data_IF_834465475979
#
_entry.id   IF_834465475979
#
_cell.length_a   1.000
_cell.length_b   1.000
_cell.length_c   1.000
_cell.angle_alpha   90.00
_cell.angle_beta   90.00
_cell.angle_gamma   90.00
#
_symmetry.space_group_name_H-M   'P 1'
#
loop_
_entity.id
_entity.type
_entity.pdbx_description
1 polymer ?
#
# COMPACT_ATOMS: atom_id res chain seq x y z
N UNK A 1 -18.33 15.86 18.60
CA UNK A 1 -17.19 16.08 18.30
C UNK A 1 -16.02 15.45 17.54
N UNK A 2 -15.96 14.91 17.05
CA UNK A 2 -15.21 14.09 16.04
C UNK A 2 -14.78 14.91 14.75
N UNK A 3 -15.81 15.00 13.95
CA UNK A 3 -16.23 15.54 13.33
C UNK A 3 -16.16 16.58 12.86
N UNK A 4 -16.42 17.75 13.73
CA UNK A 4 -16.12 19.16 14.12
C UNK A 4 -14.27 19.51 14.08
N UNK A 5 -13.46 18.43 14.79
CA UNK A 5 -12.12 18.63 14.57
C UNK A 5 -11.61 18.31 12.94
N UNK A 6 -12.34 17.35 12.37
CA UNK A 6 -12.15 17.34 11.08
C UNK A 6 -12.33 18.27 10.25
N UNK A 7 -13.53 18.88 10.52
CA UNK A 7 -13.75 20.21 9.65
C UNK A 7 -13.05 21.10 9.83
N UNK A 8 -12.61 21.86 10.90
CA UNK A 8 -10.91 22.30 10.98
C UNK A 8 -10.31 22.03 10.32
N UNK A 9 -9.27 21.06 10.27
CA UNK A 9 -8.56 20.35 9.24
C UNK A 9 -9.11 20.58 8.07
N UNK A 10 -10.23 20.48 7.43
CA UNK A 10 -10.64 20.73 5.98
C UNK A 10 -10.00 21.87 5.39
N UNK A 11 -10.47 22.88 6.20
CA UNK A 11 -10.33 24.27 5.43
C UNK A 11 -8.52 24.38 5.40
N UNK A 12 -7.91 23.39 5.90
CA UNK A 12 -6.04 23.25 5.36
C UNK A 12 -6.36 22.65 4.96
N UNK A 13 -6.16 23.19 3.45
CA UNK A 13 -5.58 21.93 2.02
C UNK A 13 -3.76 21.72 2.23
N UNK A 14 -3.15 21.81 3.48
CA UNK A 14 -2.04 21.76 3.87
C UNK A 14 -1.76 20.20 4.50
N UNK A 15 -2.89 19.92 5.68
CA UNK A 15 -2.96 18.84 6.36
C UNK A 15 -3.67 17.77 6.17
N UNK A 16 -4.18 17.71 4.44
CA UNK A 16 -4.67 16.69 3.72
C UNK A 16 -3.69 15.55 3.81
N UNK A 17 -2.72 15.72 3.36
CA UNK A 17 -1.33 14.60 3.55
C UNK A 17 -1.21 13.98 4.20
N UNK A 18 -1.17 14.68 5.77
CA UNK A 18 -0.72 14.17 7.21
C UNK A 18 -2.61 13.84 7.67
N UNK A 19 -3.54 13.87 7.32
CA UNK A 19 -4.74 13.40 7.86
C UNK A 19 -4.77 11.89 6.83
N UNK A 20 -4.11 11.85 5.51
CA UNK A 20 -4.16 10.49 4.68
C UNK A 20 -3.18 9.76 5.44
N UNK A 21 -2.34 10.14 5.46
CA UNK A 21 -1.07 9.70 6.77
C UNK A 21 -1.68 8.55 7.37
N UNK A 22 -2.10 9.50 8.15
CA UNK A 22 -2.63 8.90 9.40
C UNK A 22 -4.16 8.02 9.52
N UNK A 23 -4.62 8.25 8.54
CA UNK A 23 -5.94 7.52 8.50
C UNK A 23 -5.42 5.98 7.96
N UNK A 24 -4.30 5.97 6.50
CA UNK A 24 -3.82 5.16 6.12
C UNK A 24 -3.71 3.65 7.15
N UNK A 25 -4.28 2.30 7.14
CA UNK A 25 -3.34 1.26 7.34
C UNK A 25 -2.32 0.59 6.69
N UNK A 26 -1.58 0.47 7.87
CA UNK A 26 0.20 -0.13 7.27
C UNK A 26 0.37 -1.16 6.17
N UNK A 27 -0.76 -1.73 5.76
CA UNK A 27 -1.07 -2.61 4.37
C UNK A 27 -1.65 -1.60 3.06
N UNK A 28 -2.21 -0.92 3.21
CA UNK A 28 -2.58 0.11 2.28
C UNK A 28 -1.29 1.07 1.88
N UNK A 29 -0.65 1.05 2.92
CA UNK A 29 0.86 2.07 2.58
C UNK A 29 1.89 1.09 1.54
N UNK A 30 1.83 -0.28 2.28
CA UNK A 30 2.56 -1.25 1.94
C UNK A 30 2.06 -1.43 0.58
N UNK A 31 1.16 -1.39 -0.12
CA UNK A 31 0.28 -1.61 -0.97
C UNK A 31 0.77 -0.55 -2.33
N UNK A 32 0.79 1.06 -1.72
CA UNK A 32 1.13 2.17 -2.11
C UNK A 32 2.87 1.96 -2.64
N UNK A 33 3.32 1.59 -1.71
CA UNK A 33 4.91 1.32 -2.09
C UNK A 33 5.05 0.30 -3.24
N UNK A 34 4.75 -0.57 -3.36
CA UNK A 34 4.65 -1.61 -4.04
C UNK A 34 4.14 -1.33 -5.64
N UNK A 35 2.61 -0.67 -5.76
CA UNK A 35 2.13 0.06 -6.36
C UNK A 35 3.13 1.02 -7.42
N UNK A 36 4.31 1.27 -7.22
CA UNK A 36 5.12 2.92 -7.99
C UNK A 36 5.87 1.88 -8.81
N UNK A 37 6.25 0.40 -8.34
CA UNK A 37 7.01 -0.45 -9.80
C UNK A 37 6.30 -1.58 -9.05
N UNK A 38 5.67 -2.44 -9.73
CA UNK A 38 4.97 -3.88 -9.37
C UNK A 38 5.77 -5.03 -9.88
N UNK A 39 7.09 -4.85 -10.82
CA UNK A 39 7.91 -5.61 -11.38
C UNK A 39 9.02 -5.55 -10.72
N UNK A 40 9.09 -4.57 -10.08
CA UNK A 40 10.76 -5.03 -8.94
C UNK A 40 10.35 -6.16 -8.33
N UNK A 41 11.66 -6.94 -7.99
CA UNK A 41 12.07 -7.92 -7.02
C UNK A 41 11.53 -7.11 -5.09
N UNK A 42 10.57 -7.38 -4.78
CA UNK A 42 10.15 -6.62 -3.32
C UNK A 42 10.69 -7.27 -2.39
N UNK A 43 11.66 -6.73 -1.27
CA UNK A 43 11.76 -7.74 0.05
C UNK A 43 10.50 -6.52 1.18
N UNK A 44 10.44 -7.04 2.12
CA UNK A 44 9.97 -6.95 3.28
C UNK A 44 11.24 -5.48 3.85
N UNK A 45 12.45 -5.60 3.47
CA UNK A 45 13.23 -4.42 3.84
C UNK A 45 13.31 -3.43 3.11
N UNK A 46 12.82 -3.34 1.79
CA UNK A 46 12.64 -2.38 1.06
C UNK A 46 11.43 -1.35 1.29
N UNK A 47 10.40 -1.73 2.11
CA UNK A 47 9.42 -1.32 2.74
C UNK A 47 9.82 -0.81 3.78
N UNK A 48 10.49 -1.44 5.07
CA UNK A 48 11.02 -1.03 6.13
C UNK A 48 12.30 0.77 5.84
N UNK A 49 12.46 0.69 4.65
CA UNK A 49 13.65 1.31 4.39
C UNK A 49 12.84 2.53 4.57
N UNK A 50 12.13 2.44 2.92
CA UNK A 50 10.79 3.58 2.65
C UNK A 50 9.84 4.05 3.59
N UNK A 51 9.57 3.12 4.31
CA UNK A 51 8.76 3.64 5.89
C UNK A 51 9.45 4.52 7.28
N UNK A 52 10.72 4.23 6.93
CA UNK A 52 11.63 4.63 8.09
C UNK A 52 11.26 4.30 9.09
N UNK A 53 11.04 2.39 8.86
CA UNK A 53 10.87 1.93 10.24
C UNK A 53 11.68 0.36 10.75
N UNK A 54 11.59 -0.82 10.99
CA UNK A 54 12.08 -1.92 11.06
C UNK A 54 11.08 -2.68 10.34
N UNK A 55 11.40 -4.04 10.13
CA UNK A 55 11.05 -4.86 9.14
C UNK A 55 10.23 -5.76 10.35
N UNK A 56 10.55 -5.64 11.66
CA UNK A 56 9.82 -6.55 12.60
C UNK A 56 8.30 -5.74 13.02
N UNK A 57 8.61 -4.71 13.40
CA UNK A 57 7.60 -3.60 13.47
C UNK A 57 6.22 -3.48 12.40
N UNK A 58 7.02 -3.72 10.96
CA UNK A 58 6.19 -3.75 10.03
C UNK A 58 5.52 -5.07 9.71
N UNK A 59 6.12 -6.27 10.24
CA UNK A 59 5.46 -7.34 10.18
C UNK A 59 4.22 -7.34 11.24
N UNK A 60 4.75 -6.58 12.85
CA UNK A 60 3.49 -6.86 13.72
C UNK A 60 2.49 -6.40 13.53
N UNK A 61 2.75 -4.86 12.72
CA UNK A 61 1.86 -4.56 12.02
C UNK A 61 0.77 -4.73 11.23
N UNK A 62 1.14 -5.63 10.60
CA UNK A 62 0.50 -6.20 9.21
C UNK A 62 -0.25 -7.25 10.10
N UNK A 63 0.23 -8.41 11.01
CA UNK A 63 -0.41 -8.84 11.53
C UNK A 63 -1.69 -8.88 12.45
N UNK A 64 -1.58 -7.57 13.00
CA UNK A 64 -2.45 -6.96 13.68
C UNK A 64 -3.58 -6.40 12.82
N UNK A 65 -3.46 -6.54 11.72
CA UNK A 65 -4.53 -5.98 10.38
C UNK A 65 -4.58 -7.45 9.34
N UNK A 66 -4.24 -8.68 10.15
CA UNK A 66 -4.54 -9.91 9.62
C UNK A 66 -3.83 -9.81 8.12
N UNK A 67 -3.15 -9.87 8.10
CA UNK A 67 -2.27 -9.96 6.77
C UNK A 67 -0.93 -10.01 6.39
N UNK A 68 -0.07 -9.99 5.82
CA UNK A 68 1.49 -10.21 5.86
C UNK A 68 1.73 -9.99 4.44
N UNK A 69 2.74 -9.06 4.30
CA UNK A 69 3.86 -8.78 3.17
C UNK A 69 3.59 -9.55 2.07
N UNK A 70 3.76 -11.00 1.92
CA UNK A 70 3.49 -11.77 0.69
C UNK A 70 2.51 -12.09 0.45
N UNK A 71 1.10 -11.65 0.97
CA UNK A 71 -0.57 -11.65 0.79
C UNK A 71 -0.47 -10.33 -0.05
N UNK A 72 -0.03 -9.09 0.60
CA UNK A 72 0.19 -8.00 -0.39
C UNK A 72 0.35 -7.87 -1.37
N UNK A 73 1.73 -8.40 -1.63
CA UNK A 73 2.42 -8.50 -2.92
C UNK A 73 1.84 -9.25 -4.29
N UNK A 74 1.60 -10.48 -3.78
CA UNK A 74 1.01 -11.20 -4.60
C UNK A 74 -0.58 -10.63 -4.86
N UNK A 75 -1.50 -10.22 -4.39
CA UNK A 75 -2.77 -9.31 -4.33
C UNK A 75 -2.61 -8.65 -5.26
N UNK A 76 -1.65 -7.07 -4.98
CA UNK A 76 -0.97 -6.20 -5.87
C UNK A 76 -0.59 -7.03 -7.57
N UNK A 77 -0.42 -8.05 -7.40
CA UNK A 77 0.30 -8.14 -8.48
C UNK A 77 -1.10 -8.94 -9.26
N UNK A 78 -1.35 -9.54 -8.79
CA UNK A 78 -2.84 -10.73 -9.48
C UNK A 78 -4.03 -9.53 -10.20
N UNK A 79 -4.11 -8.25 -9.07
CA UNK A 79 -4.57 -7.02 -9.34
C UNK A 79 -4.14 -6.38 -10.83
N UNK A 80 -2.58 -6.25 -11.41
CA UNK A 80 -1.89 -5.50 -11.98
C UNK A 80 -2.87 -6.98 -13.32
N UNK A 81 -1.84 -8.07 -12.85
CA UNK A 81 -2.37 -8.88 -13.55
C UNK A 81 -3.69 -9.19 -14.71
N UNK A 82 -4.69 -8.42 -13.55
CA UNK A 82 -6.28 -8.62 -14.78
C UNK A 82 -6.74 -7.65 -15.08
N UNK A 83 -5.84 -6.49 -14.42
CA UNK A 83 -6.06 -5.11 -15.55
C UNK A 83 -6.11 -5.43 -16.70
N UNK A 84 -4.41 -5.90 -16.75
CA UNK A 84 -3.56 -6.09 -18.16
C UNK A 84 -4.84 -7.26 -19.13
N UNK A 85 -4.94 -7.89 -18.54
CA UNK A 85 -5.79 -9.01 -19.30
C UNK A 85 -7.18 -8.65 -19.80
N UNK A 86 -7.70 -7.54 -18.97
CA UNK A 86 -8.75 -7.00 -19.30
C UNK A 86 -9.31 -5.62 -20.02
N UNK A 87 -7.66 -5.14 -19.97
CA UNK A 87 -7.20 -4.16 -21.18
C UNK A 87 -6.66 -4.70 -22.76
N UNK A 88 -6.75 -6.33 -22.93
CA UNK A 88 -6.01 -6.98 -23.90
C UNK A 88 -4.93 -6.71 -24.55
N UNK A 89 -4.00 -6.09 -23.52
CA UNK A 89 -3.14 -5.30 -24.07
C UNK A 89 -1.85 -6.46 -24.01
N UNK A 90 -1.67 -7.79 -23.08
CA UNK A 90 -1.04 -8.53 -23.52
C UNK A 90 -1.55 -10.14 -23.17
N UNK A 91 -1.27 -10.81 -23.76
CA UNK A 91 -1.62 -12.22 -23.94
C UNK A 91 -1.00 -12.92 -22.36
N UNK A 92 -1.71 -13.96 -21.65
CA UNK A 92 -1.82 -14.59 -20.66
C UNK A 92 -0.38 -15.28 -20.55
N UNK A 93 0.61 -15.84 -21.39
CA UNK A 93 2.16 -16.37 -21.15
C UNK A 93 2.87 -15.49 -20.85
N UNK A 94 3.19 -14.00 -20.97
CA UNK A 94 3.43 -12.93 -20.89
C UNK A 94 3.24 -12.74 -19.17
N UNK A 95 2.02 -12.44 -18.51
CA UNK A 95 1.73 -11.85 -17.40
C UNK A 95 2.37 -12.88 -16.59
N UNK A 96 3.06 -14.07 -16.48
CA UNK A 96 3.08 -15.40 -15.68
C UNK A 96 4.98 -15.14 -14.97
#
# INVERSE_FOLDING_TARGET
LYLSCLSMFSHKKELIPLLFNSISTVSGKVERLISFDIAKRWYLRDIAERMYTSESLIKKKLQDENTCFSKILLASRMSMARRLLELRQIPLHTIA
#
